data_IF_525337341433
#
_entry.id   IF_525337341433
#
_cell.length_a   1.000
_cell.length_b   1.000
_cell.length_c   1.000
_cell.angle_alpha   90.00
_cell.angle_beta   90.00
_cell.angle_gamma   90.00
#
_symmetry.space_group_name_H-M   'P 1'
#
loop_
_entity.id
_entity.type
_entity.pdbx_description
1 polymer ?
#
# COMPACT_ATOMS: atom_id res chain seq x y z
N UNK A 1 -30.42 7.15 1.63
CA UNK A 1 -29.34 7.34 1.32
C UNK A 1 -28.95 6.85 2.41
N UNK A 2 -28.44 7.58 3.29
CA UNK A 2 -27.77 6.92 4.77
C UNK A 2 -28.59 5.47 5.37
N UNK A 3 -29.97 5.85 5.58
CA UNK A 3 -30.44 5.06 6.25
C UNK A 3 -30.42 3.04 5.98
N UNK A 4 -30.72 3.47 4.16
CA UNK A 4 -30.63 2.63 3.32
C UNK A 4 -29.35 1.52 3.27
N UNK A 5 -28.36 2.52 3.07
CA UNK A 5 -27.30 1.67 3.30
C UNK A 5 -27.01 1.21 4.57
N UNK A 6 -27.01 1.58 5.95
CA UNK A 6 -26.97 1.48 6.93
C UNK A 6 -28.01 -0.36 7.22
N UNK A 7 -29.04 -0.12 6.97
CA UNK A 7 -30.39 -1.40 6.35
C UNK A 7 -29.10 -2.43 5.63
N UNK A 8 -28.66 -2.17 4.84
CA UNK A 8 -28.38 -2.99 4.08
C UNK A 8 -26.61 -4.01 4.93
N UNK A 9 -26.24 -2.68 5.58
CA UNK A 9 -24.62 -3.26 6.24
C UNK A 9 -25.14 -3.99 7.32
N UNK A 10 -25.79 -3.57 8.10
CA UNK A 10 -25.92 -5.07 9.29
C UNK A 10 -26.25 -6.31 8.90
N UNK A 11 -26.97 -6.45 7.80
CA UNK A 11 -27.02 -7.63 7.03
C UNK A 11 -26.16 -8.07 6.44
N UNK A 12 -24.76 -7.30 5.56
CA UNK A 12 -24.10 -7.44 4.61
C UNK A 12 -22.65 -7.72 5.09
N UNK A 13 -22.66 -6.92 6.24
CA UNK A 13 -21.54 -6.68 6.40
C UNK A 13 -20.19 -7.34 6.66
N UNK A 14 -19.05 -7.06 6.27
CA UNK A 14 -17.90 -7.85 6.32
C UNK A 14 -17.36 -8.56 7.66
N UNK A 15 -17.25 -9.76 8.01
CA UNK A 15 -16.18 -10.04 9.43
C UNK A 15 -15.16 -10.05 9.23
N UNK A 16 -14.12 -9.31 9.12
CA UNK A 16 -12.76 -8.92 9.51
C UNK A 16 -12.14 -8.51 10.78
N UNK A 17 -10.83 -9.19 10.83
CA UNK A 17 -9.65 -9.36 12.02
C UNK A 17 -10.08 -8.16 12.56
N UNK A 18 -9.77 -6.84 12.06
CA UNK A 18 -9.91 -5.50 12.90
C UNK A 18 -10.95 -4.61 12.74
N UNK A 19 -12.33 -5.26 12.61
CA UNK A 19 -13.54 -4.75 12.69
C UNK A 19 -14.36 -5.15 13.64
N UNK A 20 -14.71 -4.15 14.49
CA UNK A 20 -15.40 -4.71 15.61
C UNK A 20 -17.09 -5.20 15.57
N UNK A 21 -17.10 -6.40 16.16
CA UNK A 21 -18.79 -6.74 15.98
C UNK A 21 -19.98 -6.23 16.51
N UNK A 22 -20.72 -6.07 15.82
CA UNK A 22 -21.95 -5.33 16.30
C UNK A 22 -22.11 -5.16 17.99
N UNK A 23 -22.44 -3.84 18.08
CA UNK A 23 -22.17 -4.10 20.01
C UNK A 23 -21.00 -3.82 20.45
N UNK A 24 -20.12 -4.17 19.75
CA UNK A 24 -17.98 -3.62 20.36
C UNK A 24 -18.09 -2.43 19.73
N UNK A 25 -16.66 -1.80 20.69
CA UNK A 25 -16.08 -0.68 20.65
C UNK A 25 -15.22 -1.27 19.43
N UNK A 26 -14.72 -0.29 18.45
CA UNK A 26 -13.16 -0.79 17.71
C UNK A 26 -11.89 -0.55 18.53
N UNK A 27 -11.00 -1.01 18.28
CA UNK A 27 -10.10 -1.26 18.49
C UNK A 27 -8.92 -0.10 17.99
N UNK A 28 -8.49 0.80 18.24
CA UNK A 28 -8.27 2.26 17.38
C UNK A 28 -6.65 1.76 16.49
N UNK A 29 -5.99 1.09 17.48
CA UNK A 29 -4.70 0.89 16.90
C UNK A 29 -4.77 -0.21 15.91
N UNK A 30 -5.51 -1.02 16.05
CA UNK A 30 -5.94 -2.50 15.01
C UNK A 30 -6.65 -1.74 13.91
N UNK A 31 -7.87 -0.64 14.01
CA UNK A 31 -8.59 -0.04 12.53
C UNK A 31 -6.91 0.99 12.08
N UNK A 32 -6.33 1.87 12.62
CA UNK A 32 -4.84 2.09 12.11
C UNK A 32 -4.02 1.57 11.39
N UNK A 33 -3.76 0.38 11.86
CA UNK A 33 -3.12 -0.56 11.09
C UNK A 33 -3.46 -1.19 10.19
N UNK A 34 -4.62 -1.81 9.74
CA UNK A 34 -5.46 -2.24 9.01
C UNK A 34 -5.51 -1.04 7.71
N UNK A 35 -6.11 -0.12 8.40
CA UNK A 35 -6.21 1.23 7.70
C UNK A 35 -4.72 1.27 6.47
N UNK A 36 -3.76 1.56 7.12
CA UNK A 36 -2.02 1.83 6.67
C UNK A 36 -1.97 0.28 6.03
N UNK A 37 -2.52 -0.92 5.74
CA UNK A 37 -1.84 -1.77 5.31
C UNK A 37 -2.67 -1.96 3.96
N UNK A 38 -4.45 -1.42 4.34
CA UNK A 38 -5.15 -1.50 3.28
C UNK A 38 -5.11 -0.83 1.41
N UNK A 39 -3.79 0.51 2.37
CA UNK A 39 -3.53 1.65 1.38
C UNK A 39 -2.85 0.74 -0.38
N UNK A 40 -3.26 0.54 -1.38
CA UNK A 40 -3.00 0.10 -2.26
C UNK A 40 -3.05 -1.65 -2.42
N UNK A 41 -3.48 -2.33 -1.66
CA UNK A 41 -3.14 -3.46 -0.90
C UNK A 41 -5.20 -3.78 -0.69
N UNK A 42 -4.67 -5.73 -1.38
CA UNK A 42 -6.30 -6.02 -1.03
C UNK A 42 -6.64 -6.62 -0.04
N UNK A 43 -8.11 -6.55 0.67
CA UNK A 43 -8.28 -7.20 1.67
C UNK A 43 -7.44 -8.48 2.42
N UNK A 44 -8.07 -9.79 1.00
CA UNK A 44 -7.42 -11.24 1.22
C UNK A 44 -5.84 -10.96 1.73
N UNK A 45 -4.95 -9.78 1.06
CA UNK A 45 -3.86 -10.21 1.39
C UNK A 45 -3.60 -9.58 2.52
N UNK A 46 -4.41 -8.69 3.02
CA UNK A 46 -4.10 -7.74 4.47
C UNK A 46 -4.45 -8.69 5.76
N UNK A 47 -5.72 -9.59 5.58
CA UNK A 47 -5.89 -10.81 6.24
C UNK A 47 -4.36 -11.39 7.18
N UNK A 48 -3.93 -11.88 6.08
CA UNK A 48 -2.72 -12.90 6.54
C UNK A 48 -1.54 -11.30 7.25
N UNK A 49 -1.10 -10.96 6.86
CA UNK A 49 -0.35 -9.91 7.55
C UNK A 49 -1.16 -9.40 8.75
N UNK A 50 -2.23 -8.90 8.68
CA UNK A 50 -2.83 -8.38 9.80
C UNK A 50 -2.90 -8.88 11.13
N UNK A 51 -2.61 -10.40 10.65
CA UNK A 51 -3.07 -11.81 11.98
C UNK A 51 -1.91 -12.08 12.45
N UNK A 52 -0.70 -12.50 11.66
CA UNK A 52 0.59 -12.41 12.22
C UNK A 52 1.37 -10.90 13.03
N UNK A 53 0.91 -10.00 12.17
CA UNK A 53 1.50 -8.53 13.17
C UNK A 53 0.71 -8.28 14.70
N UNK A 54 -0.42 -8.31 14.64
CA UNK A 54 -1.35 -8.27 16.01
C UNK A 54 -0.99 -9.70 17.47
N UNK A 55 -0.40 -10.68 16.37
CA UNK A 55 0.26 -12.17 17.11
C UNK A 55 1.27 -11.05 17.92
N UNK A 56 2.14 -11.07 17.05
CA UNK A 56 3.18 -10.28 17.76
C UNK A 56 3.56 -9.66 18.54
N UNK A 57 2.90 -8.40 17.79
CA UNK A 57 2.38 -6.88 18.52
C UNK A 57 0.95 -6.78 18.65
N UNK A 58 0.25 -7.24 19.50
CA UNK A 58 -0.85 -7.01 20.45
C UNK A 58 -1.46 -6.04 20.72
N UNK A 59 -0.46 -4.98 20.91
CA UNK A 59 -1.01 -3.48 21.46
C UNK A 59 -0.52 -2.65 20.93
N UNK A 60 -0.43 -1.00 20.69
CA UNK A 60 0.61 0.12 20.34
C UNK A 60 1.57 0.13 21.11
N UNK A 61 1.54 -0.50 21.80
CA UNK A 61 3.19 -0.03 22.89
C UNK A 61 3.45 -1.26 22.87
N UNK A 62 3.22 -2.54 22.80
CA UNK A 62 4.03 -3.70 22.33
C UNK A 62 4.78 -3.20 20.50
N UNK A 63 4.06 -2.68 19.67
CA UNK A 63 4.11 -2.50 18.88
C UNK A 63 5.54 -1.33 18.47
N UNK A 64 4.60 -0.30 19.36
CA UNK A 64 6.10 0.74 19.61
C UNK A 64 6.98 0.73 20.31
N UNK A 65 7.76 -0.92 20.79
CA UNK A 65 8.48 -1.24 21.42
C UNK A 65 9.69 -1.81 20.31
N UNK A 66 9.55 -2.28 19.06
CA UNK A 66 9.55 -3.56 17.80
C UNK A 66 10.67 -2.42 17.42
N UNK A 67 11.81 -2.84 17.11
CA UNK A 67 12.83 -2.54 16.22
C UNK A 67 11.76 -2.05 14.77
N UNK A 68 12.18 -0.92 13.69
CA UNK A 68 12.11 -1.12 12.95
C UNK A 68 12.46 -2.26 11.51
N UNK A 69 13.42 -2.54 11.84
CA UNK A 69 13.46 -3.45 11.39
C UNK A 69 12.88 -5.00 11.05
N UNK A 70 12.28 -5.48 12.26
CA UNK A 70 11.72 -6.08 12.70
C UNK A 70 10.26 -6.32 11.87
N UNK A 71 9.93 -4.88 12.15
CA UNK A 71 8.84 -4.36 11.42
C UNK A 71 8.63 -4.35 9.75
N UNK A 72 9.78 -4.04 8.99
CA UNK A 72 9.98 -3.82 7.77
C UNK A 72 9.99 -5.75 7.34
N UNK A 73 10.77 -6.20 8.20
CA UNK A 73 10.67 -8.13 8.34
C UNK A 73 9.36 -8.45 7.92
N UNK A 74 7.99 -7.85 8.89
CA UNK A 74 7.00 -8.42 8.97
C UNK A 74 5.94 -7.93 7.72
N UNK A 75 6.77 -6.51 7.15
CA UNK A 75 5.59 -5.97 6.35
C UNK A 75 6.34 -6.66 5.01
N UNK A 76 7.38 -7.49 4.95
CA UNK A 76 8.16 -7.81 3.71
C UNK A 76 6.68 -8.35 3.21
N UNK A 77 6.85 -8.10 1.06
CA UNK A 77 6.05 -8.61 0.62
C UNK A 77 4.79 -7.38 0.48
N UNK A 78 4.45 -6.94 1.35
CA UNK A 78 3.06 -5.84 1.15
C UNK A 78 3.19 -4.71 1.05
N UNK A 79 4.49 -3.89 0.09
CA UNK A 79 4.75 -2.82 -0.69
C UNK A 79 4.82 -1.74 0.17
N UNK A 80 4.78 -0.74 -0.62
CA UNK A 80 4.81 0.68 -0.35
C UNK A 80 5.94 0.44 1.18
N UNK A 81 6.89 0.39 1.65
CA UNK A 81 7.34 0.29 3.19
C UNK A 81 7.57 1.40 3.65
N UNK A 82 7.30 2.88 2.89
CA UNK A 82 7.32 4.01 3.69
C UNK A 82 6.20 3.92 4.56
N UNK A 83 4.77 3.11 4.50
CA UNK A 83 3.74 2.93 5.37
C UNK A 83 4.30 2.70 6.44
N UNK A 84 4.96 1.65 6.60
CA UNK A 84 5.43 1.04 7.93
C UNK A 84 6.09 1.54 8.70
N UNK A 85 7.18 1.94 7.73
CA UNK A 85 8.08 3.60 8.91
C UNK A 85 7.40 4.72 9.20
N UNK A 86 6.76 5.05 8.18
CA UNK A 86 5.40 6.08 8.91
C UNK A 86 4.58 5.75 10.42
N UNK A 87 3.75 5.04 10.00
CA UNK A 87 3.38 3.98 10.80
C UNK A 87 4.07 3.95 12.15
N UNK A 88 5.45 3.55 11.95
CA UNK A 88 6.35 3.33 13.73
C UNK A 88 6.71 4.92 13.89
N UNK A 89 6.57 5.91 13.12
CA UNK A 89 7.18 7.17 13.44
C UNK A 89 6.28 7.51 14.25
N UNK A 90 4.88 7.24 13.71
CA UNK A 90 3.42 7.79 14.36
C UNK A 90 2.86 7.48 15.37
N UNK A 91 2.96 6.06 15.38
CA UNK A 91 2.89 5.23 16.63
C UNK A 91 4.32 5.71 17.96
N UNK A 92 5.09 5.59 17.53
CA UNK A 92 6.36 6.38 18.53
C UNK A 92 5.91 7.79 19.35
N UNK A 93 5.79 8.76 18.48
CA UNK A 93 5.25 9.94 19.07
C UNK A 93 3.70 10.03 19.73
N UNK A 94 2.70 9.24 19.29
CA UNK A 94 1.79 8.96 20.37
C UNK A 94 1.83 8.38 21.72
N UNK A 95 2.62 7.44 21.93
CA UNK A 95 3.42 6.73 22.95
C UNK A 95 3.42 7.62 23.52
N UNK A 96 4.55 8.53 23.19
CA UNK A 96 5.40 9.68 23.54
C UNK A 96 4.44 11.12 24.55
N UNK A 97 3.23 11.28 23.90
CA UNK A 97 2.39 11.93 24.27
C UNK A 97 1.00 11.35 25.01
N UNK A 98 1.58 9.98 25.18
CA UNK A 98 0.52 9.00 26.02
C UNK A 98 -0.84 9.72 25.62
N UNK A 99 -1.15 9.33 24.84
CA UNK A 99 -2.22 10.05 24.01
C UNK A 99 -2.76 9.44 22.67
N UNK A 100 -3.83 8.68 22.45
CA UNK A 100 -4.20 8.19 20.54
C UNK A 100 -4.84 9.20 20.76
N UNK A 101 -4.90 10.10 19.39
CA UNK A 101 -5.91 10.87 19.42
C UNK A 101 -7.12 10.49 18.32
N UNK A 102 -8.16 11.52 18.92
CA UNK A 102 -9.31 10.67 18.83
C UNK A 102 -10.03 11.63 17.78
N UNK A 103 -9.28 13.04 17.19
CA UNK A 103 -9.90 13.40 16.56
C UNK A 103 -9.37 13.55 14.95
N UNK A 104 -10.62 13.91 13.30
CA UNK A 104 -9.25 13.65 12.08
C UNK A 104 -8.22 15.00 12.13
N UNK A 105 -8.15 16.02 12.92
CA UNK A 105 -7.96 17.10 13.26
C UNK A 105 -6.44 16.88 13.86
N UNK A 106 -6.53 16.19 14.60
CA UNK A 106 -5.55 15.94 15.57
C UNK A 106 -4.64 14.46 14.93
N UNK A 107 -5.26 13.62 14.29
CA UNK A 107 -4.93 12.46 13.64
C UNK A 107 -4.18 13.13 12.15
N UNK A 108 -4.30 13.53 11.46
CA UNK A 108 -3.95 14.16 10.22
C UNK A 108 -2.36 14.60 10.55
N UNK A 109 -1.97 14.90 11.63
CA UNK A 109 -0.76 15.64 12.01
C UNK A 109 0.29 14.61 12.15
N UNK A 110 0.14 13.84 12.32
CA UNK A 110 0.54 12.53 11.99
C UNK A 110 1.59 11.70 10.92
N UNK A 111 2.83 11.68 11.35
CA UNK A 111 3.20 10.75 9.95
C UNK A 111 3.06 9.68 9.14
N UNK A 112 2.60 9.77 8.01
CA UNK A 112 1.65 8.64 7.13
C UNK A 112 0.30 8.78 7.27
N UNK A 113 -0.34 9.21 8.28
CA UNK A 113 -2.22 9.75 8.50
C UNK A 113 -2.42 11.05 7.53
N UNK A 114 -2.78 10.54 6.27
CA UNK A 114 -3.57 11.09 5.48
C UNK A 114 -4.83 11.38 5.74
N UNK A 115 -5.77 12.71 4.84
CA UNK A 115 -7.48 12.99 4.88
C UNK A 115 -8.32 11.82 4.86
N UNK A 116 -7.72 10.36 4.21
CA UNK A 116 -8.41 9.41 4.17
C UNK A 116 -8.44 8.80 5.61
N UNK A 117 -7.15 8.27 5.95
CA UNK A 117 -6.68 7.19 7.04
C UNK A 117 -7.41 8.40 8.44
N UNK A 118 -7.27 9.36 8.72
CA UNK A 118 -7.66 10.18 9.83
C UNK A 118 -8.98 9.66 9.88
N UNK A 119 -9.99 10.42 8.91
CA UNK A 119 -11.25 10.25 8.77
C UNK A 119 -11.68 8.94 8.81
N UNK A 120 -10.88 7.77 8.39
CA UNK A 120 -11.55 6.57 8.65
C UNK A 120 -11.61 6.05 9.87
N UNK A 121 -9.95 6.31 11.05
CA UNK A 121 -9.94 6.17 12.11
C UNK A 121 -11.08 6.42 12.96
N UNK A 122 -11.00 7.84 12.93
CA UNK A 122 -11.79 9.05 13.82
C UNK A 122 -13.52 8.29 13.55
N UNK A 123 -13.80 8.44 12.53
CA UNK A 123 -15.39 7.86 12.06
C UNK A 123 -15.56 6.60 12.39
N UNK A 124 -14.72 5.37 12.43
CA UNK A 124 -14.64 3.77 12.79
C UNK A 124 -14.58 3.49 14.67
N UNK A 125 -13.75 4.24 14.76
CA UNK A 125 -13.35 4.42 16.51
C UNK A 125 -13.81 4.99 17.77
N UNK A 126 -13.96 6.69 16.83
CA UNK A 126 -14.43 7.44 17.74
C UNK A 126 -15.89 8.29 17.59
N UNK A 127 -16.85 7.62 16.54
CA UNK A 127 -17.82 7.98 16.06
C UNK A 127 -17.88 9.52 14.89
N UNK A 128 -16.59 10.13 15.03
CA UNK A 128 -16.52 11.45 14.52
C UNK A 128 -17.56 11.13 13.14
N UNK A 129 -18.37 12.47 13.06
CA UNK A 129 -18.92 12.87 11.74
C UNK A 129 -18.46 13.34 10.34
N UNK A 130 -17.39 12.54 10.30
CA UNK A 130 -16.74 12.81 8.94
C UNK A 130 -16.79 11.36 8.18
N UNK A 131 -16.78 11.41 6.91
CA UNK A 131 -16.54 10.62 5.74
C UNK A 131 -15.27 10.27 5.30
N UNK A 132 -14.63 9.28 5.25
CA UNK A 132 -13.05 8.71 4.76
C UNK A 132 -13.33 8.58 3.17
N UNK A 133 -12.80 9.50 1.87
CA UNK A 133 -13.52 9.69 0.70
C UNK A 133 -12.03 8.75 0.02
N UNK A 134 -12.29 7.73 -1.01
CA UNK A 134 -11.44 6.90 -1.27
C UNK A 134 -11.96 6.57 -2.77
N UNK A 135 -11.51 6.12 -3.58
CA UNK A 135 -11.11 5.63 -4.90
C UNK A 135 -12.65 5.09 -5.04
N UNK A 136 -13.36 4.12 -4.20
CA UNK A 136 -14.88 3.55 -3.82
C UNK A 136 -15.79 4.49 -3.54
N UNK A 137 -15.73 5.62 -2.63
CA UNK A 137 -16.53 6.59 -2.24
C UNK A 137 -17.03 7.53 -3.29
N UNK A 138 -15.58 7.45 -3.68
CA UNK A 138 -15.89 8.65 -5.11
C UNK A 138 -16.66 7.73 -6.37
N UNK A 139 -16.41 6.78 -6.55
CA UNK A 139 -16.99 5.66 -7.75
C UNK A 139 -18.57 5.78 -7.01
N UNK A 140 -18.89 5.41 -6.20
CA UNK A 140 -20.07 5.21 -5.45
C UNK A 140 -21.13 6.61 -5.67
N UNK A 141 -20.58 7.99 -5.10
CA UNK A 141 -21.19 9.26 -4.83
C UNK A 141 -21.17 9.80 -6.96
N UNK A 142 -20.02 9.21 -7.50
CA UNK A 142 -20.63 9.52 -8.76
C UNK A 142 -21.60 9.20 -9.74
N UNK A 143 -21.75 7.86 -9.59
CA UNK A 143 -22.93 7.44 -9.75
C UNK A 143 -24.13 7.78 -9.10
N UNK A 144 -24.26 7.84 -8.22
CA UNK A 144 -25.44 8.23 -6.96
C UNK A 144 -25.78 9.28 -7.72
N UNK A 145 -25.35 10.43 -7.91
CA UNK A 145 -25.52 11.37 -7.94
C UNK A 145 -24.98 12.19 -9.73
N UNK A 146 -24.60 11.01 -10.44
CA UNK A 146 -24.74 11.32 -11.91
C UNK A 146 -23.78 12.47 -12.32
N UNK A 147 -22.54 12.66 -11.33
CA UNK A 147 -21.37 13.67 -11.66
C UNK A 147 -20.72 13.22 -12.91
N UNK A 148 -20.80 14.39 -14.54
CA UNK A 148 -19.42 13.92 -14.87
C UNK A 148 -17.94 15.06 -15.03
N UNK A 149 -18.14 15.81 -14.24
CA UNK A 149 -16.78 16.30 -14.04
C UNK A 149 -15.48 15.41 -13.67
N UNK A 150 -14.71 15.06 -14.32
CA UNK A 150 -13.75 14.06 -14.15
C UNK A 150 -12.78 14.57 -13.17
N UNK A 151 -12.49 13.15 -12.62
CA UNK A 151 -10.64 13.16 -11.75
C UNK A 151 -9.95 14.18 -11.80
N UNK A 152 -9.26 15.06 -11.57
CA UNK A 152 -9.33 15.37 -10.23
C UNK A 152 -10.04 16.49 -9.72
N UNK A 153 -11.03 16.97 -9.96
CA UNK A 153 -11.52 18.24 -9.77
C UNK A 153 -12.80 17.66 -9.16
N UNK A 154 -13.41 16.74 -9.57
CA UNK A 154 -15.02 15.89 -8.90
C UNK A 154 -14.81 15.77 -7.27
N UNK A 155 -13.54 15.56 -7.18
CA UNK A 155 -12.93 15.21 -5.47
C UNK A 155 -13.16 15.92 -4.41
N UNK A 156 -13.63 17.46 -5.01
CA UNK A 156 -14.21 18.46 -3.83
C UNK A 156 -15.58 18.59 -3.91
N UNK A 157 -16.37 18.35 -4.76
CA UNK A 157 -17.86 18.21 -5.02
C UNK A 157 -18.40 16.81 -3.92
N UNK A 158 -17.69 15.33 -4.27
CA UNK A 158 -17.69 14.51 -3.52
C UNK A 158 -17.84 15.02 -1.98
N UNK A 159 -16.19 15.73 -1.78
CA UNK A 159 -16.43 15.98 0.01
C UNK A 159 -16.95 16.98 0.50
N UNK A 160 -17.80 17.66 0.05
CA UNK A 160 -18.88 18.72 -0.41
C UNK A 160 -19.97 17.47 0.52
N UNK A 161 -20.49 16.98 -0.65
CA UNK A 161 -21.48 16.03 -0.93
C UNK A 161 -21.32 14.87 0.72
N UNK A 162 -20.53 14.53 0.99
CA UNK A 162 -20.15 13.54 2.01
C UNK A 162 -20.42 13.43 3.50
N UNK A 163 -19.89 15.84 3.38
CA UNK A 163 -19.75 16.40 4.78
C UNK A 163 -21.35 16.24 5.34
N UNK A 164 -22.45 16.48 3.92
CA UNK A 164 -23.80 16.94 4.15
C UNK A 164 -24.58 15.37 4.96
N UNK A 165 -23.81 14.16 4.50
CA UNK A 165 -24.57 12.72 4.77
C UNK A 165 -24.17 12.41 5.83
N UNK A 166 -22.57 12.81 5.98
CA UNK A 166 -21.92 11.98 7.14
C UNK A 166 -22.25 12.57 8.79
N UNK A 167 -23.86 13.66 8.99
CA UNK A 167 -23.71 14.31 9.92
C UNK A 167 -24.90 12.74 10.91
N UNK A 168 -24.98 11.81 10.93
CA UNK A 168 -25.88 11.06 10.94
C UNK A 168 -25.40 10.09 12.26
N UNK A 169 -25.89 9.44 12.95
CA UNK A 169 -25.89 8.12 13.74
C UNK A 169 -25.25 7.34 13.34
N UNK A 170 -24.42 6.63 13.92
CA UNK A 170 -23.43 5.40 13.56
C UNK A 170 -22.49 5.70 12.59
N UNK A 171 -21.73 6.94 12.50
CA UNK A 171 -20.86 7.47 11.15
C UNK A 171 -19.43 6.67 10.59
N UNK A 172 -18.99 5.66 11.85
CA UNK A 172 -18.05 4.63 11.27
C UNK A 172 -18.65 3.21 10.37
N UNK A 173 -20.17 3.11 10.82
CA UNK A 173 -20.74 2.17 10.42
C UNK A 173 -21.02 2.34 8.82
N UNK A 174 -21.15 3.74 8.67
CA UNK A 174 -21.92 4.29 7.81
C UNK A 174 -20.68 4.33 6.45
N UNK A 175 -19.58 4.43 7.24
CA UNK A 175 -18.26 4.33 6.63
C UNK A 175 -18.18 3.33 5.87
N UNK A 176 -17.55 2.26 6.61
CA UNK A 176 -17.30 1.49 6.22
C UNK A 176 -18.68 0.33 5.26
N UNK A 177 -19.77 0.70 5.63
CA UNK A 177 -20.88 0.46 4.41
C UNK A 177 -20.75 0.77 2.99
N UNK A 178 -20.33 1.96 2.67
CA UNK A 178 -19.67 2.77 1.79
C UNK A 178 -18.55 2.24 0.97
N UNK A 179 -17.64 1.86 1.89
CA UNK A 179 -16.51 0.64 1.33
C UNK A 179 -16.73 -0.61 0.92
N UNK A 180 -17.99 -1.28 1.84
CA UNK A 180 -18.20 -2.42 1.47
C UNK A 180 -19.35 -2.30 -0.12
N UNK A 181 -20.10 -1.47 0.11
CA UNK A 181 -20.69 -1.21 -1.01
C UNK A 181 -19.62 -1.06 -2.47
N UNK A 182 -18.54 -0.35 -2.36
CA UNK A 182 -18.02 0.20 -3.40
C UNK A 182 -17.39 -1.18 -4.22
N UNK A 183 -17.09 -1.56 -3.06
CA UNK A 183 -15.84 -3.10 -2.91
C UNK A 183 -16.80 -4.12 -3.84
N UNK A 184 -17.76 -4.47 -3.09
CA UNK A 184 -18.33 -5.90 -3.36
C UNK A 184 -19.74 -5.23 -4.44
N UNK A 185 -20.64 -4.52 -4.81
CA UNK A 185 -21.80 -4.37 -5.40
C UNK A 185 -21.28 -3.49 -6.11
N UNK A 186 -20.96 -1.95 -5.76
CA UNK A 186 -20.83 -0.44 -6.89
C UNK A 186 -19.46 -0.54 -7.42
N UNK A 187 -18.89 -2.00 -8.60
CA UNK A 187 -17.99 -2.10 -9.02
C UNK A 187 -17.56 -1.41 -9.87
N UNK A 188 -16.05 -1.32 -10.35
CA UNK A 188 -15.52 -0.61 -11.37
C UNK A 188 -16.14 -0.84 -12.71
N UNK A 189 -16.17 -2.42 -12.99
CA UNK A 189 -16.61 -2.78 -13.98
C UNK A 189 -18.34 -3.60 -13.77
N UNK A 190 -18.64 -3.79 -14.57
CA UNK A 190 -20.31 -4.58 -14.02
C UNK A 190 -20.87 -4.20 -13.03
N UNK A 191 -21.31 -3.39 -12.01
CA UNK A 191 -21.90 -3.06 -10.91
C UNK A 191 -22.93 -4.17 -10.97
N UNK A 192 -23.09 -4.47 -9.85
CA UNK A 192 -24.41 -5.72 -9.49
C UNK A 192 -25.51 -4.54 -9.22
N UNK A 193 -26.11 -3.65 -10.16
CA UNK A 193 -27.17 -2.57 -9.64
C UNK A 193 -28.29 -3.19 -8.74
N UNK A 194 -28.65 -4.39 -9.84
CA UNK A 194 -29.88 -4.80 -8.72
C UNK A 194 -29.81 -5.52 -7.84
N UNK A 195 -28.64 -5.65 -7.07
CA UNK A 195 -28.30 -6.24 -5.49
C UNK A 195 -28.07 -5.01 -4.47
N UNK A 196 -28.15 -3.64 -5.30
CA UNK A 196 -27.55 -2.61 -4.57
C UNK A 196 -28.46 -1.54 -3.98
N UNK A 197 -28.33 -1.27 -2.79
CA UNK A 197 -29.39 -0.59 -1.57
C UNK A 197 -29.56 0.59 -1.94
N UNK A 198 -29.40 1.07 -2.79
CA UNK A 198 -29.15 2.65 -3.27
C UNK A 198 -29.70 2.62 -4.56
N UNK A 199 -30.30 1.51 -5.43
CA UNK A 199 -30.34 1.43 -6.76
C UNK A 199 -31.44 2.13 -6.96
N UNK A 200 -32.17 2.55 -6.20
CA UNK A 200 -33.75 3.07 -6.77
C UNK A 200 -33.43 4.54 -5.99
N UNK A 201 -32.30 5.16 -5.84
CA UNK A 201 -32.21 6.69 -5.40
C UNK A 201 -30.80 6.58 -6.59
N UNK A 202 -30.10 5.51 -7.26
CA UNK A 202 -28.98 6.26 -8.29
C UNK A 202 -29.38 7.00 -9.23
N UNK A 203 -29.02 8.13 -9.50
CA UNK A 203 -28.91 8.36 -10.68
C UNK A 203 -28.52 8.14 -11.75
N UNK A 204 -27.27 7.56 -11.75
CA UNK A 204 -26.55 7.57 -12.55
C UNK A 204 -26.81 5.84 -13.33
N UNK A 205 -27.65 5.16 -12.69
CA UNK A 205 -28.47 3.81 -12.82
C UNK A 205 -29.30 4.31 -13.92
N UNK A 206 -30.39 5.17 -13.41
CA UNK A 206 -31.89 5.67 -13.79
C UNK A 206 -31.26 6.38 -15.84
N UNK A 207 -30.48 6.64 -15.47
CA UNK A 207 -29.34 7.44 -16.52
C UNK A 207 -28.59 6.13 -17.83
N UNK A 208 -28.40 5.51 -16.92
CA UNK A 208 -27.80 4.27 -17.95
C UNK A 208 -26.09 5.15 -18.10
N UNK A 209 -25.45 6.12 -17.08
CA UNK A 209 -24.15 6.10 -16.91
C UNK A 209 -23.20 6.07 -16.48
N UNK A 210 -23.56 4.69 -15.02
CA UNK A 210 -22.82 3.93 -14.38
C UNK A 210 -21.21 3.62 -14.90
N UNK A 211 -21.47 3.24 -16.16
CA UNK A 211 -20.02 2.38 -16.72
C UNK A 211 -19.29 3.58 -17.23
N UNK A 212 -19.54 4.93 -17.36
CA UNK A 212 -18.54 5.98 -17.99
C UNK A 212 -17.89 6.68 -16.14
N UNK A 213 -18.98 6.37 -15.38
CA UNK A 213 -18.58 7.51 -13.96
C UNK A 213 -17.56 5.99 -13.17
N UNK A 214 -16.33 6.97 -12.45
CA UNK A 214 -16.45 7.96 -12.69
C UNK A 214 -15.45 8.44 -14.08
N UNK A 215 -15.84 9.88 -14.52
CA UNK A 215 -15.11 10.18 -15.37
C UNK A 215 -13.33 10.28 -14.90
N UNK A 216 -12.68 10.04 -15.70
CA UNK A 216 -11.28 10.21 -15.88
C UNK A 216 -10.20 11.20 -16.74
N UNK A 217 -9.50 12.30 -16.84
CA UNK A 217 -8.36 12.29 -17.45
C UNK A 217 -8.01 11.92 -18.19
N UNK A 218 -7.06 11.80 -18.90
CA UNK A 218 -6.29 10.93 -19.70
C UNK A 218 -5.05 10.81 -18.94
N UNK A 219 -4.28 9.70 -18.79
CA UNK A 219 -2.90 9.44 -18.46
C UNK A 219 -2.11 9.71 -18.86
N UNK A 220 -0.88 10.58 -18.11
CA UNK A 220 0.30 10.71 -19.39
C UNK A 220 1.19 9.41 -19.67
N UNK A 221 1.81 9.12 -20.36
CA UNK A 221 2.93 8.00 -20.21
C UNK A 221 3.59 7.56 -19.30
N UNK A 222 3.79 6.21 -18.70
CA UNK A 222 4.53 6.34 -17.90
C UNK A 222 6.26 6.23 -18.08
N UNK A 223 7.09 6.93 -17.39
CA UNK A 223 8.48 7.19 -18.06
C UNK A 223 8.48 5.69 -17.48
N UNK A 224 10.01 5.22 -18.40
CA UNK A 224 10.72 3.92 -18.54
C UNK A 224 11.83 4.51 -17.89
N UNK A 225 13.09 3.47 -16.81
CA UNK A 225 13.90 3.91 -16.13
C UNK A 225 14.39 2.70 -16.34
N UNK A 226 16.26 2.43 -16.33
CA UNK A 226 16.81 1.85 -16.69
C UNK A 226 18.38 1.76 -15.67
N UNK A 227 18.89 0.94 -15.33
CA UNK A 227 20.04 0.36 -14.53
C UNK A 227 20.64 -0.76 -13.89
N UNK A 228 21.74 -1.09 -13.92
CA UNK A 228 22.45 -2.22 -13.63
C UNK A 228 22.01 -2.98 -11.63
N UNK A 229 22.22 -4.17 -11.95
CA UNK A 229 22.43 -4.66 -10.60
C UNK A 229 23.52 -5.70 -10.25
N UNK A 230 24.47 -5.58 -9.52
CA UNK A 230 25.59 -6.27 -9.82
C UNK A 230 25.06 -7.33 -8.61
N UNK A 231 25.11 -8.32 -8.77
CA UNK A 231 25.44 -9.90 -7.77
C UNK A 231 27.22 -10.08 -7.91
N UNK A 232 27.51 -9.28 -6.95
CA UNK A 232 28.86 -9.73 -6.02
C UNK A 232 29.21 -10.86 -5.59
N UNK A 233 29.59 -12.27 -6.10
CA UNK A 233 29.20 -13.04 -5.17
C UNK A 233 30.84 -14.39 -4.99
N UNK A 234 30.83 -14.61 -4.12
CA UNK A 234 31.77 -15.82 -3.32
C UNK A 234 31.72 -16.61 -2.69
N UNK A 235 32.28 -17.70 -2.32
CA UNK A 235 32.12 -19.25 -1.43
C UNK A 235 30.40 -19.06 -1.38
N UNK A 236 29.39 -19.07 -1.75
CA UNK A 236 28.41 -19.21 -1.55
C UNK A 236 27.31 -18.66 -0.81
N UNK A 237 28.29 -16.77 -1.06
CA UNK A 237 28.21 -15.53 -0.32
C UNK A 237 27.46 -14.69 -1.37
N UNK A 238 27.05 -13.69 -1.17
CA UNK A 238 26.36 -12.56 -1.50
C UNK A 238 26.94 -10.70 -1.49
N UNK A 239 26.76 -9.97 -1.50
CA UNK A 239 27.04 -9.06 -0.59
C UNK A 239 25.70 -7.98 -1.31
N UNK A 240 24.87 -7.74 0.04
CA UNK A 240 23.75 -7.03 -0.21
C UNK A 240 24.11 -5.37 0.67
N UNK A 241 23.25 -4.23 0.16
CA UNK A 241 23.10 -2.78 0.70
C UNK A 241 22.32 -2.38 1.11
N UNK A 242 22.48 -1.67 2.14
CA UNK A 242 21.21 -1.46 2.89
C UNK A 242 20.76 0.53 2.38
N UNK A 243 19.55 0.20 1.17
CA UNK A 243 19.23 1.57 1.02
C UNK A 243 19.29 2.81 1.62
N UNK A 244 19.31 4.36 1.46
CA UNK A 244 19.77 5.28 2.10
C UNK A 244 18.15 4.74 2.80
N UNK A 245 17.94 5.84 4.07
CA UNK A 245 16.70 6.14 5.18
C UNK A 245 15.66 7.02 3.72
N UNK A 246 15.88 7.83 2.79
CA UNK A 246 14.63 8.74 2.20
C UNK A 246 14.88 8.24 0.56
N UNK A 247 13.60 8.05 -0.33
CA UNK A 247 13.46 8.05 -1.09
C UNK A 247 12.80 6.44 -1.63
N UNK A 248 13.32 5.94 -2.81
CA UNK A 248 12.63 4.50 -3.36
C UNK A 248 12.94 3.51 -2.80
N UNK A 249 12.25 2.96 -2.07
CA UNK A 249 12.69 1.18 -1.27
C UNK A 249 13.59 1.78 -0.50
N UNK A 250 13.55 2.49 0.61
CA UNK A 250 14.40 3.14 2.00
C UNK A 250 14.64 2.26 2.87
N UNK A 251 16.07 1.88 3.31
CA UNK A 251 15.99 1.49 4.43
C UNK A 251 15.62 -0.45 4.19
N UNK A 252 15.18 -0.74 2.95
CA UNK A 252 15.41 -2.42 2.73
C UNK A 252 16.97 -2.50 2.10
N UNK A 253 17.02 -3.83 2.24
CA UNK A 253 18.22 -4.59 1.49
C UNK A 253 18.20 -4.78 0.34
N UNK A 254 19.35 -4.84 -0.54
CA UNK A 254 19.16 -4.98 -2.09
C UNK A 254 20.33 -5.47 -2.49
N UNK A 255 20.81 -6.71 -3.71
CA UNK A 255 22.44 -6.22 -4.37
C UNK A 255 22.67 -4.67 -4.71
N UNK A 256 23.95 -4.39 -4.91
CA UNK A 256 24.16 -3.32 -5.29
C UNK A 256 23.92 -2.62 -6.70
N UNK A 257 23.30 -1.46 -7.02
CA UNK A 257 22.78 -0.86 -8.14
C UNK A 257 23.51 0.10 -8.75
N UNK A 258 23.81 0.40 -9.76
CA UNK A 258 24.08 1.76 -10.67
C UNK A 258 22.52 2.46 -10.22
N UNK A 259 22.82 4.07 -10.20
CA UNK A 259 21.40 4.83 -10.65
C UNK A 259 20.64 4.53 -11.52
N UNK A 260 19.15 4.72 -11.18
CA UNK A 260 17.66 4.12 -12.07
C UNK A 260 17.62 5.67 -12.87
N UNK A 261 18.10 5.55 -13.97
CA UNK A 261 17.63 6.49 -14.85
C UNK A 261 16.83 6.49 -16.14
N UNK A 262 16.19 7.87 -16.56
CA UNK A 262 15.67 7.48 -18.08
C UNK A 262 16.04 7.58 -19.25
N UNK A 263 16.17 6.95 -20.05
CA UNK A 263 16.95 7.28 -21.58
C UNK A 263 16.18 7.75 -22.38
N UNK A 264 16.67 9.18 -22.88
CA UNK A 264 16.16 9.54 -24.30
C UNK A 264 16.03 9.24 -25.49
N UNK A 265 17.26 8.36 -25.43
CA UNK A 265 17.65 7.57 -27.06
C UNK A 265 17.41 6.06 -27.05
N UNK A 266 17.21 5.95 -28.42
CA UNK A 266 17.00 4.33 -28.56
C UNK A 266 17.96 3.38 -28.85
N UNK A 267 19.54 3.87 -28.65
CA UNK A 267 20.32 3.51 -29.14
C UNK A 267 21.24 2.56 -27.59
N UNK A 268 21.01 3.35 -26.50
CA UNK A 268 20.78 2.45 -25.34
C UNK A 268 19.85 1.68 -24.66
N UNK A 269 18.88 1.53 -25.19
CA UNK A 269 17.53 0.22 -24.89
C UNK A 269 18.51 -0.96 -25.95
N UNK A 270 19.38 -1.18 -26.70
CA UNK A 270 19.44 -1.80 -27.30
C UNK A 270 20.78 -2.58 -26.62
N UNK A 271 21.85 -1.46 -26.22
CA UNK A 271 22.94 -1.95 -25.63
C UNK A 271 22.97 -2.51 -24.17
N UNK A 272 21.68 -2.37 -23.40
CA UNK A 272 21.05 -3.21 -22.63
C UNK A 272 20.49 -4.17 -22.76
N UNK A 273 20.30 -5.04 -23.92
CA UNK A 273 19.71 -5.66 -24.40
C UNK A 273 20.97 -6.84 -24.64
N UNK A 274 21.90 -6.09 -24.54
CA UNK A 274 23.17 -7.13 -25.44
C UNK A 274 23.89 -8.15 -24.13
N UNK A 275 23.26 -8.43 -23.28
CA UNK A 275 23.91 -9.39 -22.32
C UNK A 275 22.59 -9.83 -21.27
N UNK A 276 22.68 -11.14 -21.08
CA UNK A 276 21.77 -12.13 -21.18
C UNK A 276 20.39 -12.32 -20.04
N UNK A 277 20.65 -11.36 -19.46
CA UNK A 277 19.51 -11.48 -18.41
C UNK A 277 19.19 -9.93 -17.87
N UNK A 278 17.72 -9.57 -17.99
CA UNK A 278 17.32 -8.36 -17.36
C UNK A 278 16.03 -8.86 -16.55
N UNK A 279 15.73 -7.91 -15.49
CA UNK A 279 14.51 -7.69 -14.80
C UNK A 279 13.40 -6.77 -14.52
N UNK A 280 12.43 -7.08 -15.62
CA UNK A 280 11.69 -5.78 -15.53
C UNK A 280 10.85 -5.73 -14.04
N UNK A 281 10.23 -4.57 -13.85
CA UNK A 281 9.81 -4.28 -12.77
C UNK A 281 8.87 -2.95 -12.79
N UNK A 282 7.76 -3.37 -12.58
CA UNK A 282 6.76 -2.12 -12.81
C UNK A 282 6.22 -1.86 -11.76
N UNK A 283 7.27 -0.14 -11.54
CA UNK A 283 6.14 0.49 -10.02
C UNK A 283 4.90 1.49 -10.72
N UNK A 284 4.48 2.14 -9.65
CA UNK A 284 3.32 2.76 -9.72
C UNK A 284 3.41 3.87 -10.70
N UNK A 285 4.88 4.92 -10.77
CA UNK A 285 5.07 5.96 -11.40
C UNK A 285 6.04 6.01 -12.23
N UNK A 286 6.61 4.75 -12.41
CA UNK A 286 7.56 4.39 -13.59
C UNK A 286 8.04 2.71 -14.15
N UNK A 287 8.01 2.23 -14.92
CA UNK A 287 9.10 1.29 -15.38
C UNK A 287 10.41 0.65 -15.30
N UNK A 288 10.53 -0.11 -14.55
CA UNK A 288 12.23 -0.36 -14.01
C UNK A 288 12.36 -1.43 -15.22
N UNK A 289 13.68 -1.44 -15.86
CA UNK A 289 14.55 -2.68 -16.36
C UNK A 289 15.69 -2.64 -15.41
N UNK A 290 15.86 -3.90 -15.17
CA UNK A 290 17.51 -3.99 -14.37
C UNK A 290 18.64 -4.50 -15.33
N UNK A 291 19.57 -4.66 -16.02
CA UNK A 291 20.49 -5.49 -16.24
C UNK A 291 21.37 -5.99 -15.33
N UNK A 292 21.50 -7.49 -14.98
CA UNK A 292 21.87 -8.05 -14.49
C UNK A 292 23.27 -8.00 -14.35
N UNK A 293 24.40 -8.09 -13.56
CA UNK A 293 26.15 -8.27 -13.72
C UNK A 293 26.37 -9.21 -12.70
N UNK A 294 27.20 -9.89 -13.17
CA UNK A 294 27.49 -11.20 -12.24
C UNK A 294 29.34 -10.55 -12.26
N UNK A 295 30.08 -10.71 -10.90
CA UNK A 295 31.05 -9.95 -10.16
C UNK A 295 31.53 -11.55 -9.41
N UNK A 296 32.55 -12.20 -9.44
CA UNK A 296 32.95 -13.55 -8.98
C UNK A 296 34.09 -12.66 -8.02
N UNK A 297 34.50 -12.71 -6.91
CA UNK A 297 35.36 -12.10 -6.04
C UNK A 297 36.24 -13.14 -5.16
N UNK A 298 37.30 -12.62 -5.81
CA UNK A 298 38.71 -13.61 -5.07
C UNK A 298 39.80 -13.10 -4.81
N UNK A 299 40.22 -12.76 -3.85
CA UNK A 299 40.26 -13.53 -2.50
C UNK A 299 39.00 -12.56 -1.14
N UNK A 300 38.31 -13.56 -0.63
CA UNK A 300 36.89 -12.32 0.28
C UNK A 300 37.45 -11.84 1.17
N UNK A 301 38.96 -12.42 1.87
CA UNK A 301 39.37 -11.74 3.33
C UNK A 301 39.74 -10.47 3.11
N UNK A 302 40.17 -10.01 1.89
CA UNK A 302 40.50 -8.87 1.72
C UNK A 302 38.88 -7.67 1.34
N UNK A 303 38.31 -7.95 1.30
CA UNK A 303 37.19 -7.43 0.71
C UNK A 303 36.31 -6.28 2.12
N UNK A 304 36.94 -4.53 1.59
CA UNK A 304 36.70 -3.81 2.42
C UNK A 304 35.14 -3.30 1.72
N UNK A 305 33.96 -3.83 3.24
CA UNK A 305 32.72 -3.19 2.47
C UNK A 305 32.21 -2.30 3.33
N UNK A 306 31.64 -1.32 2.58
CA UNK A 306 30.93 0.04 2.98
C UNK A 306 30.11 -0.48 4.21
N UNK A 307 30.14 0.95 5.24
CA UNK A 307 29.02 0.62 6.42
C UNK A 307 27.81 -0.21 6.63
N UNK A 308 27.07 0.46 5.22
CA UNK A 308 25.82 -0.16 4.88
C UNK A 308 25.51 -1.31 3.81
N UNK A 309 27.06 -1.85 4.09
CA UNK A 309 26.99 -3.73 3.16
C UNK A 309 26.76 -4.73 3.86
N UNK A 310 26.95 -5.55 3.25
CA UNK A 310 26.93 -6.87 4.47
C UNK A 310 27.63 -8.06 3.35
N UNK A 311 27.97 -8.60 3.87
CA UNK A 311 28.30 -10.14 2.90
C UNK A 311 27.69 -11.06 3.80
N UNK A 312 26.68 -11.95 3.32
CA UNK A 312 26.01 -12.90 3.47
C UNK A 312 25.72 -13.79 3.05
N UNK A 313 25.46 -15.30 3.30
CA UNK A 313 25.25 -16.12 2.60
C UNK A 313 24.06 -16.28 2.06
N UNK A 314 23.98 -17.17 0.97
CA UNK A 314 22.45 -16.80 0.19
C UNK A 314 21.23 -17.37 0.55
N UNK A 315 21.86 -18.47 1.96
CA UNK A 315 20.47 -18.86 2.74
C UNK A 315 19.79 -17.84 3.86
N UNK A 316 20.50 -16.79 4.22
CA UNK A 316 20.56 -16.10 5.15
C UNK A 316 19.98 -14.72 4.71
N UNK A 317 20.26 -14.30 3.13
CA UNK A 317 19.57 -13.40 2.46
C UNK A 317 17.83 -13.24 2.81
N UNK A 318 17.38 -14.20 2.82
CA UNK A 318 16.08 -14.17 2.98
C UNK A 318 15.48 -13.64 4.53
N UNK A 319 16.21 -13.77 5.27
CA UNK A 319 15.89 -13.14 6.66
C UNK A 319 16.79 -11.42 6.79
N UNK A 320 16.79 -10.88 5.54
CA UNK A 320 16.96 -9.59 5.49
C UNK A 320 15.46 -9.18 4.67
N UNK A 321 15.32 -8.22 4.71
CA UNK A 321 13.83 -7.08 4.18
C UNK A 321 14.28 -6.64 2.91
N UNK A 322 14.05 -7.45 2.20
CA UNK A 322 14.34 -7.39 0.76
C UNK A 322 13.14 -7.60 -0.02
N UNK A 323 12.87 -5.77 -1.33
CA UNK A 323 11.78 -5.37 -2.38
C UNK A 323 11.65 -6.61 -2.83
N UNK A 324 10.57 -7.00 -3.96
CA UNK A 324 10.50 -8.02 -4.98
C UNK A 324 11.08 -8.15 -5.67
N UNK A 325 11.48 -6.67 -6.43
CA UNK A 325 12.66 -6.14 -7.09
C UNK A 325 13.84 -7.25 -6.73
N UNK A 326 14.31 -6.97 -5.95
CA UNK A 326 15.45 -7.45 -5.59
C UNK A 326 15.73 -8.80 -5.23
N UNK A 327 14.46 -9.49 -4.75
CA UNK A 327 14.38 -11.18 -4.82
C UNK A 327 14.21 -11.42 -5.91
N UNK A 328 13.81 -11.09 -6.98
CA UNK A 328 13.67 -11.39 -8.66
C UNK A 328 15.33 -10.84 -9.54
N UNK A 329 16.37 -10.42 -8.54
CA UNK A 329 17.31 -10.07 -9.14
C UNK A 329 18.00 -11.33 -8.49
N UNK A 330 18.16 -11.50 -7.22
CA UNK A 330 18.44 -12.22 -6.45
C UNK A 330 18.35 -14.29 -6.98
N UNK A 331 17.05 -14.45 -7.50
CA UNK A 331 16.76 -15.82 -7.80
C UNK A 331 17.39 -16.35 -9.42
N UNK A 332 17.95 -14.72 -10.19
CA UNK A 332 18.64 -15.26 -11.13
C UNK A 332 19.78 -15.95 -10.99
N UNK A 333 20.40 -15.70 -10.06
CA UNK A 333 21.60 -16.28 -9.33
C UNK A 333 21.69 -17.88 -9.44
N UNK A 334 20.16 -18.22 -8.73
CA UNK A 334 20.20 -19.76 -8.33
C UNK A 334 19.82 -20.28 -9.80
N UNK A 335 19.56 -19.67 -10.71
CA UNK A 335 19.56 -20.47 -11.71
C UNK A 335 20.80 -20.58 -12.55
N UNK A 336 22.01 -19.56 -13.00
CA UNK A 336 22.63 -19.00 -12.80
C UNK A 336 24.06 -20.55 -12.43
N UNK A 337 23.64 -20.78 -11.41
CA UNK A 337 24.56 -22.05 -10.82
C UNK A 337 24.11 -23.00 -11.29
N UNK A 338 22.90 -23.56 -11.71
CA UNK A 338 22.56 -25.01 -12.30
C UNK A 338 23.15 -24.81 -13.80
N UNK A 339 23.25 -23.77 -14.50
CA UNK A 339 23.70 -24.06 -15.72
C UNK A 339 24.51 -23.99 -15.90
N UNK A 340 25.64 -24.17 -14.91
CA UNK A 340 27.19 -23.83 -14.93
C UNK A 340 27.87 -25.21 -13.89
N UNK A 341 27.09 -26.23 -13.63
CA UNK A 341 27.70 -27.60 -12.93
C UNK A 341 27.22 -28.44 -13.41
#
# INVERSE_FOLDING_TARGET
MHEKLLVWYDKNRRILPWRALPGQVANPYYVYLSEIMLQQTTVPTVINYFNRFIEKWPTIEAFSSASLDDILMEWQGLGYYSRAKNLKLAVEEMIVQNTFPQSYMALVRYPGIGSYTSKAISSICFNEHVVPVDGNVIRVFSRVFNISTPLPALKKDIVCKTEQLGSGKRAGDFAQALMDLGSAICKPKNPKCHECPLMNVCEGYKQGTCHTLPARLAKPKKPVRYGTAYIIQGNNHVIIEKRPDKGLLANLWGVPTSPWIEYDHPHEKAACAATDKVVKHVFTHFTLYLKIRYISILPWESLHLKHNQRLVSLDEVQDYALPTLMKKVLQELLCFTADNA
#
